data_IF_630005658086
#
_entry.id   IF_630005658086
#
_cell.length_a   1.000
_cell.length_b   1.000
_cell.length_c   1.000
_cell.angle_alpha   90.00
_cell.angle_beta   90.00
_cell.angle_gamma   90.00
#
_symmetry.space_group_name_H-M   'P 1'
#
loop_
_entity.id
_entity.type
_entity.pdbx_description
1 polymer ?
#
# COMPACT_ATOMS: atom_id res chain seq x y z
N UNK A 1 8.08 -7.99 -26.35
CA UNK A 1 8.66 -8.44 -24.86
C UNK A 1 8.11 -6.91 -23.97
N UNK A 2 8.27 -6.14 -24.62
CA UNK A 2 8.32 -4.68 -24.37
C UNK A 2 6.83 -3.98 -23.86
N UNK A 3 6.28 -4.06 -25.13
CA UNK A 3 4.72 -4.13 -25.51
C UNK A 3 3.82 -4.43 -24.11
N UNK A 4 4.20 -5.84 -23.76
CA UNK A 4 3.36 -6.82 -22.82
C UNK A 4 3.75 -6.44 -21.45
N UNK A 5 4.99 -5.75 -21.35
CA UNK A 5 5.45 -5.55 -19.88
C UNK A 5 4.48 -3.51 -19.79
N UNK A 6 4.43 -2.99 -20.55
CA UNK A 6 3.82 -1.62 -20.61
C UNK A 6 2.25 -2.24 -20.42
N UNK A 7 1.72 -2.96 -20.65
CA UNK A 7 0.14 -3.23 -21.28
C UNK A 7 -0.50 -3.66 -19.74
N UNK A 8 0.75 -4.45 -19.48
CA UNK A 8 0.46 -5.05 -17.52
C UNK A 8 0.72 -4.07 -16.81
N UNK A 9 1.60 -3.03 -16.71
CA UNK A 9 2.08 -2.15 -15.69
C UNK A 9 0.35 -1.28 -15.19
N UNK A 10 0.78 -1.50 -13.59
CA UNK A 10 -0.40 -0.70 -12.73
C UNK A 10 -0.55 0.81 -13.18
N UNK A 11 -1.81 1.18 -13.25
CA UNK A 11 -2.04 2.59 -13.68
C UNK A 11 -1.44 3.18 -12.75
N UNK A 12 -0.78 4.36 -12.65
CA UNK A 12 -0.66 6.05 -11.94
C UNK A 12 -1.49 6.61 -11.91
N UNK A 13 -2.84 6.70 -10.86
CA UNK A 13 -4.23 7.35 -11.58
C UNK A 13 -3.91 8.94 -11.14
N UNK A 14 -4.74 9.85 -12.31
CA UNK A 14 -4.18 11.25 -11.94
C UNK A 14 -4.95 11.64 -10.81
N UNK A 15 -5.86 11.22 -9.68
CA UNK A 15 -6.36 11.03 -8.58
C UNK A 15 -6.82 10.28 -7.85
N UNK A 16 -6.45 10.27 -6.57
CA UNK A 16 -7.36 9.21 -5.89
C UNK A 16 -8.05 9.84 -4.96
N UNK A 17 -9.21 9.40 -4.51
CA UNK A 17 -9.94 10.28 -3.62
C UNK A 17 -10.90 8.98 -2.99
N UNK A 18 -11.54 9.90 -1.89
CA UNK A 18 -12.75 9.02 -1.03
C UNK A 18 -14.23 8.88 -1.68
N UNK A 19 -14.65 8.23 -0.85
CA UNK A 19 -16.45 7.29 -1.49
C UNK A 19 -17.10 8.92 -1.52
N UNK A 20 -16.50 10.17 -1.30
CA UNK A 20 -17.61 11.62 -1.54
C UNK A 20 -16.80 12.27 -2.68
N UNK A 21 -15.69 11.50 -3.44
CA UNK A 21 -14.82 12.16 -4.20
C UNK A 21 -13.76 13.56 -3.86
N UNK A 22 -13.90 13.46 -2.34
CA UNK A 22 -12.63 14.16 -2.14
C UNK A 22 -11.25 13.74 -2.32
N UNK A 23 -10.02 14.31 -2.95
CA UNK A 23 -8.62 13.90 -2.87
C UNK A 23 -7.86 13.97 -2.03
N UNK A 24 -7.21 12.86 -2.26
CA UNK A 24 -6.78 12.54 -0.95
C UNK A 24 -5.46 12.65 -1.07
N UNK A 25 -4.67 12.15 -2.55
CA UNK A 25 -3.79 12.54 -3.10
C UNK A 25 -3.53 12.64 -4.43
N UNK A 26 -2.68 12.64 -5.34
CA UNK A 26 -2.66 12.92 -6.77
C UNK A 26 -1.82 11.84 -7.40
N UNK A 27 -1.85 11.40 -8.90
CA UNK A 27 -0.54 10.63 -9.29
C UNK A 27 0.60 12.02 -9.30
N UNK A 28 0.93 12.98 -9.46
CA UNK A 28 1.64 14.51 -9.05
C UNK A 28 2.66 13.60 -7.69
N UNK A 29 1.65 13.61 -6.79
CA UNK A 29 1.77 13.12 -5.50
C UNK A 29 2.63 11.66 -5.39
N UNK A 30 2.17 10.88 -6.41
CA UNK A 30 2.99 9.65 -6.68
C UNK A 30 4.39 9.94 -7.31
N UNK A 31 4.48 10.34 -7.98
CA UNK A 31 5.47 10.75 -8.67
C UNK A 31 7.08 11.25 -8.06
N UNK A 32 6.32 12.42 -6.99
CA UNK A 32 7.05 12.93 -6.27
C UNK A 32 7.78 12.31 -5.21
N UNK A 33 6.54 11.54 -4.62
CA UNK A 33 7.04 9.99 -3.76
C UNK A 33 8.21 9.50 -4.39
N UNK A 34 7.67 9.06 -5.62
CA UNK A 34 8.99 8.10 -5.75
C UNK A 34 10.42 9.44 -5.84
N UNK A 35 10.22 10.48 -6.64
CA UNK A 35 11.19 11.05 -6.53
C UNK A 35 12.29 11.49 -4.83
N UNK A 36 11.60 11.44 -4.45
CA UNK A 36 11.71 11.38 -2.67
C UNK A 36 12.45 10.39 -2.17
N UNK A 37 11.72 9.25 -2.45
CA UNK A 37 12.36 7.82 -2.29
C UNK A 37 13.83 7.24 -2.91
N UNK A 38 13.88 8.29 -4.60
CA UNK A 38 15.27 7.92 -5.12
C UNK A 38 16.55 9.35 -4.18
N UNK A 39 15.89 10.18 -3.85
CA UNK A 39 16.79 11.36 -3.42
C UNK A 39 17.16 10.87 -2.26
N UNK A 40 16.70 9.85 -1.12
CA UNK A 40 17.36 9.61 0.03
C UNK A 40 17.58 7.84 -0.35
N UNK A 41 17.84 7.31 -1.37
CA UNK A 41 19.04 6.42 -1.62
C UNK A 41 18.25 5.06 -1.27
N UNK A 42 16.78 5.20 -0.86
CA UNK A 42 16.04 3.88 -0.29
C UNK A 42 16.36 2.88 -0.77
N UNK A 43 16.56 2.86 -2.29
CA UNK A 43 16.80 1.24 -2.99
C UNK A 43 17.79 0.97 -2.65
N UNK A 44 18.72 1.64 -2.17
CA UNK A 44 20.51 1.19 -1.73
C UNK A 44 19.89 0.74 0.06
N UNK A 45 18.96 0.70 0.80
CA UNK A 45 18.43 0.21 1.37
C UNK A 45 17.69 -1.22 1.56
N UNK A 46 16.46 -0.58 1.13
CA UNK A 46 14.89 -1.36 1.12
C UNK A 46 14.72 -1.86 -0.61
N UNK A 47 13.69 -2.18 -1.10
CA UNK A 47 13.16 -2.57 -2.09
C UNK A 47 11.30 -2.00 -2.53
N UNK A 48 11.50 -2.10 -3.29
CA UNK A 48 9.84 -2.18 -4.02
C UNK A 48 9.71 -3.36 -5.08
N UNK A 49 8.66 -4.14 -4.14
CA UNK A 49 8.20 -5.44 -5.34
C UNK A 49 9.59 -6.08 -5.59
N UNK A 50 10.30 -6.33 -4.34
CA UNK A 50 11.22 -7.08 -4.72
C UNK A 50 12.73 -6.68 -5.06
N UNK A 51 12.34 -5.71 -5.97
CA UNK A 51 13.68 -5.24 -6.14
C UNK A 51 14.20 -3.59 -5.76
N UNK A 52 15.57 -4.23 -5.60
CA UNK A 52 16.06 -3.07 -4.46
C UNK A 52 17.34 -4.32 -3.75
N UNK A 53 17.91 -3.50 -2.05
CA UNK A 53 18.77 -4.45 -1.52
C UNK A 53 17.39 -4.79 -0.11
N UNK A 54 18.47 -5.40 0.51
CA UNK A 54 17.81 -6.48 1.08
C UNK A 54 17.73 -6.10 3.16
N UNK A 55 18.66 -4.78 2.84
CA UNK A 55 19.13 -4.13 4.46
C UNK A 55 18.09 -3.68 5.67
N UNK A 56 17.37 -3.06 4.39
CA UNK A 56 16.20 -2.98 4.95
C UNK A 56 14.46 -3.70 4.32
N UNK A 57 13.52 -2.63 4.66
CA UNK A 57 12.31 -3.54 4.58
C UNK A 57 11.64 -3.99 2.55
N UNK A 58 11.26 -4.19 2.33
CA UNK A 58 10.43 -4.04 0.74
C UNK A 58 9.36 -2.79 1.50
N UNK A 59 9.43 -1.90 0.86
CA UNK A 59 8.86 -0.52 1.16
C UNK A 59 7.52 -1.02 1.02
N UNK A 60 6.82 -1.35 -0.52
CA UNK A 60 5.68 -2.18 -1.05
C UNK A 60 4.96 -2.88 -0.41
N UNK A 61 5.94 -3.84 0.45
CA UNK A 61 5.08 -4.83 1.50
C UNK A 61 4.97 -4.49 2.85
N UNK A 62 5.82 -3.48 3.10
CA UNK A 62 5.72 -2.75 4.91
C UNK A 62 4.13 -2.16 4.58
N UNK A 63 4.04 -1.31 3.51
CA UNK A 63 2.60 -0.59 3.18
C UNK A 63 1.78 -1.53 3.06
N UNK A 64 1.73 -2.43 2.28
CA UNK A 64 0.56 -3.54 2.02
C UNK A 64 0.31 -3.82 3.03
N UNK A 65 1.49 -4.41 4.25
CA UNK A 65 1.01 -5.04 5.46
C UNK A 65 0.25 -4.09 6.09
N UNK A 66 0.70 -3.00 6.34
CA UNK A 66 0.13 -2.28 7.31
C UNK A 66 -1.48 -1.14 6.72
N UNK A 67 -1.37 -1.44 5.50
CA UNK A 67 -2.31 -1.00 4.96
C UNK A 67 -3.37 -2.12 5.25
N UNK A 68 -3.17 -3.39 5.25
CA UNK A 68 -4.16 -4.38 5.76
C UNK A 68 -4.86 -4.46 7.14
N UNK A 69 -3.45 -4.29 8.10
CA UNK A 69 -4.14 -3.92 9.83
C UNK A 69 -4.87 -2.64 9.78
N UNK A 70 -4.64 -1.36 9.34
CA UNK A 70 -5.65 0.18 9.65
C UNK A 70 -6.95 -0.73 8.88
N UNK A 71 -6.75 -0.95 7.77
CA UNK A 71 -8.39 -1.20 7.25
C UNK A 71 -9.02 -2.34 8.09
N UNK A 72 -8.44 -3.60 8.30
CA UNK A 72 -9.12 -4.42 9.08
C UNK A 72 -9.35 -3.78 10.92
N UNK A 73 -8.80 -3.23 11.35
CA UNK A 73 -9.19 -2.20 12.49
C UNK A 73 -9.99 -1.55 12.54
N UNK A 74 -9.58 -0.82 11.01
CA UNK A 74 -11.05 0.53 11.35
C UNK A 74 -12.36 -0.50 11.01
N UNK A 75 -12.52 -1.38 10.25
CA UNK A 75 -13.51 -2.75 9.99
C UNK A 75 -14.35 -3.11 11.58
N UNK A 76 -12.96 -3.35 12.39
CA UNK A 76 -13.45 -4.15 13.73
C UNK A 76 -14.04 -3.30 14.56
N UNK A 77 -13.58 -2.04 14.31
CA UNK A 77 -14.30 -0.44 15.45
C UNK A 77 -15.68 0.13 15.03
N UNK A 78 -15.75 -0.62 13.68
CA UNK A 78 -16.98 0.07 13.24
C UNK A 78 -18.43 -0.62 13.05
N UNK A 79 -17.66 -1.95 13.18
CA UNK A 79 -18.52 -2.60 13.19
C UNK A 79 -19.44 -3.87 14.69
N UNK A 80 -17.74 -3.64 15.77
CA UNK A 80 -18.11 -4.26 17.05
C UNK A 80 -17.90 -2.95 18.12
N UNK A 81 -17.33 -2.15 17.84
CA UNK A 81 -16.74 -1.31 18.55
C UNK A 81 -15.69 -0.96 19.62
N UNK A 82 -14.88 -2.60 18.76
CA UNK A 82 -13.43 -2.78 19.28
C UNK A 82 -12.69 -2.94 18.51
N UNK A 83 -11.13 -3.26 18.99
CA UNK A 83 -10.19 -3.09 18.28
C UNK A 83 -9.99 -5.02 17.51
N UNK A 84 -9.36 -4.69 16.56
CA UNK A 84 -9.23 -5.82 16.07
C UNK A 84 -8.48 -7.05 16.82
N UNK A 85 -7.59 -6.79 17.54
CA UNK A 85 -6.92 -7.66 18.49
C UNK A 85 -7.51 -7.78 20.19
N UNK A 86 -8.97 -7.72 19.96
CA UNK A 86 -9.76 -7.73 21.05
C UNK A 86 -10.75 -8.62 20.64
N UNK A 87 -10.91 -8.75 19.71
CA UNK A 87 -12.05 -9.76 18.87
C UNK A 87 -11.49 -11.49 18.81
N UNK A 88 -12.60 -12.51 19.09
CA UNK A 88 -12.50 -13.45 19.09
C UNK A 88 -11.87 -14.25 17.79
N UNK A 89 -10.79 -15.69 17.40
CA UNK A 89 -10.43 -15.39 16.45
C UNK A 89 -11.60 -15.81 15.10
N UNK A 90 -13.28 -16.08 15.31
CA UNK A 90 -13.94 -16.13 14.42
C UNK A 90 -15.03 -15.20 13.80
N UNK A 91 -14.65 -14.23 14.93
CA UNK A 91 -14.61 -12.26 14.46
C UNK A 91 -13.48 -12.17 13.03
N UNK A 92 -12.73 -12.58 13.86
CA UNK A 92 -10.62 -12.28 13.13
C UNK A 92 -10.98 -12.72 11.80
N UNK A 93 -11.09 -13.90 11.54
CA UNK A 93 -10.90 -14.42 10.24
C UNK A 93 -12.07 -14.16 9.79
N UNK A 94 -13.37 -13.58 10.07
CA UNK A 94 -14.69 -12.67 9.29
C UNK A 94 -13.51 -11.21 8.61
N UNK A 95 -13.49 -10.63 9.37
CA UNK A 95 -12.78 -9.26 9.33
C UNK A 95 -11.93 -9.34 8.28
N UNK A 96 -10.67 -10.44 8.22
CA UNK A 96 -9.92 -10.73 7.62
C UNK A 96 -9.96 -10.97 6.59
N UNK A 97 -11.08 -12.06 6.27
CA UNK A 97 -11.89 -12.17 4.70
C UNK A 97 -12.27 -11.17 3.74
N UNK A 98 -13.30 -10.14 4.70
CA UNK A 98 -13.80 -9.12 4.46
C UNK A 98 -12.81 -7.97 3.84
N UNK A 99 -11.85 -7.90 4.85
CA UNK A 99 -10.64 -7.13 4.01
C UNK A 99 -9.65 -7.33 2.89
N UNK A 100 -9.65 -8.52 3.24
CA UNK A 100 -9.18 -9.15 1.53
C UNK A 100 -9.87 -9.01 0.08
N UNK A 101 -11.24 -9.01 0.70
CA UNK A 101 -12.39 -8.86 -0.63
C UNK A 101 -12.17 -7.53 -0.77
N UNK A 102 -11.72 -6.10 -0.09
CA UNK A 102 -12.48 -4.63 0.00
C UNK A 102 -10.83 -4.56 -0.88
N UNK A 103 -10.08 -4.77 -0.16
CA UNK A 103 -8.86 -4.26 -1.19
C UNK A 103 -8.05 -5.10 -2.36
N UNK A 104 -9.01 -6.41 -2.30
CA UNK A 104 -8.55 -6.67 -4.03
C UNK A 104 -9.88 -6.17 -4.75
N UNK A 105 -10.69 -5.70 -4.68
CA UNK A 105 -11.67 -5.20 -5.25
C UNK A 105 -10.83 -4.09 -6.06
N UNK A 106 -10.68 -3.99 -7.39
CA UNK A 106 -10.03 -2.59 -8.39
C UNK A 106 -11.60 -1.71 -8.47
N UNK A 107 -10.89 -0.91 -7.60
CA UNK A 107 -11.70 0.45 -7.94
C UNK A 107 -11.65 1.66 -8.85
N UNK A 108 -10.24 1.49 -9.63
CA UNK A 108 -9.56 2.15 -10.66
C UNK A 108 -10.99 2.81 -11.49
N UNK A 109 -11.14 3.84 -12.10
CA UNK A 109 -11.88 3.83 -13.71
C UNK A 109 -11.05 4.59 -14.57
N UNK A 110 -10.49 4.19 -15.55
CA UNK A 110 -9.37 4.52 -16.60
C UNK A 110 -10.70 5.79 -17.53
N UNK A 111 -11.89 5.77 -17.29
CA UNK A 111 -12.24 6.83 -18.06
C UNK A 111 -11.93 8.05 -17.49
N UNK A 112 -12.47 8.31 -15.84
CA UNK A 112 -12.10 9.19 -15.42
C UNK A 112 -10.73 9.38 -14.52
N UNK A 113 -9.63 8.58 -14.88
CA UNK A 113 -8.39 8.44 -14.68
C UNK A 113 -8.20 8.61 -12.87
N UNK A 114 -9.23 8.27 -12.24
CA UNK A 114 -9.85 8.03 -10.85
C UNK A 114 -9.55 6.63 -10.09
N UNK A 115 -8.84 6.50 -8.93
CA UNK A 115 -9.13 5.76 -8.15
C UNK A 115 -9.50 5.87 -6.78
N UNK A 116 -10.80 4.99 -6.56
CA UNK A 116 -11.96 5.49 -5.31
C UNK A 116 -11.49 4.40 -4.21
N UNK A 117 -11.09 5.19 -3.02
CA UNK A 117 -10.94 4.00 -1.52
C UNK A 117 -12.31 4.32 -1.19
N UNK A 118 -12.21 3.26 -0.49
CA UNK A 118 -13.76 2.89 0.57
C UNK A 118 -13.31 3.91 2.11
N UNK A 119 -14.29 4.17 2.82
CA UNK A 119 -14.24 4.74 3.93
C UNK A 119 -13.08 4.33 4.81
N UNK A 120 -12.88 3.10 4.99
CA UNK A 120 -11.91 1.95 5.94
C UNK A 120 -10.41 2.37 5.21
N UNK A 121 -10.38 1.89 3.99
CA UNK A 121 -9.36 2.18 2.94
C UNK A 121 -8.87 4.03 3.28
N UNK A 122 -9.88 4.64 3.49
CA UNK A 122 -9.56 6.11 3.60
C UNK A 122 -8.77 6.89 4.94
N UNK A 123 -9.63 6.01 5.55
CA UNK A 123 -9.13 6.55 7.23
C UNK A 123 -7.60 5.43 7.33
N UNK A 124 -7.39 4.26 6.81
CA UNK A 124 -6.29 3.67 6.60
C UNK A 124 -4.94 3.69 5.99
N UNK A 125 -5.64 5.00 5.26
CA UNK A 125 -4.02 6.02 4.31
C UNK A 125 -3.86 7.01 5.30
N UNK A 126 -5.22 7.45 6.18
CA UNK A 126 -4.72 8.96 6.78
C UNK A 126 -3.96 8.81 8.07
N UNK A 127 -3.50 7.69 8.01
CA UNK A 127 -2.34 6.99 9.27
C UNK A 127 -1.14 7.20 8.63
N UNK A 128 -0.93 7.07 7.37
CA UNK A 128 0.12 6.29 6.73
C UNK A 128 1.27 7.54 6.80
N UNK A 129 1.43 8.79 6.67
CA UNK A 129 2.33 9.79 6.79
C UNK A 129 2.82 9.85 8.22
N UNK A 130 2.02 9.62 9.01
CA UNK A 130 2.25 9.07 10.61
C UNK A 130 3.25 8.03 11.15
N UNK A 131 2.61 7.22 10.33
CA UNK A 131 3.74 5.55 10.33
C UNK A 131 5.02 6.08 9.62
N UNK A 132 5.09 6.14 8.35
CA UNK A 132 6.02 6.56 7.85
C UNK A 132 7.33 8.09 9.03
N UNK A 133 7.12 8.85 9.40
CA UNK A 133 7.30 9.76 10.37
C UNK A 133 8.02 8.68 11.61
N UNK A 134 7.01 7.83 12.47
CA UNK A 134 7.97 7.18 13.27
C UNK A 134 9.17 5.80 12.71
N UNK A 135 8.58 5.71 11.34
CA UNK A 135 9.56 4.63 10.79
C UNK A 135 10.99 5.14 10.68
N UNK A 136 11.18 6.57 9.99
CA UNK A 136 12.45 6.89 9.70
C UNK A 136 12.92 7.63 11.00
N UNK A 137 12.35 7.92 12.37
CA UNK A 137 12.79 8.50 13.50
C UNK A 137 13.70 7.54 14.19
N UNK A 138 13.32 6.23 13.99
CA UNK A 138 14.46 5.26 14.89
C UNK A 138 14.99 4.54 14.07
N UNK A 139 16.18 4.80 13.81
CA UNK A 139 17.16 3.39 13.49
C UNK A 139 16.96 2.14 14.03
N UNK A 140 16.94 2.38 14.77
CA UNK A 140 16.94 0.37 15.30
C UNK A 140 15.87 -0.62 15.06
N UNK A 141 14.65 0.49 14.25
CA UNK A 141 13.46 -0.43 13.33
C UNK A 141 13.63 -0.34 11.72
N UNK A 142 14.70 0.73 11.16
CA UNK A 142 14.74 1.30 9.79
C UNK A 142 15.89 0.74 9.18
N UNK A 143 16.52 -0.32 8.97
CA UNK A 143 17.26 -1.09 9.00
C UNK A 143 18.60 -0.42 8.61
N UNK A 144 18.68 0.46 9.73
CA UNK A 144 20.18 1.51 9.83
C UNK A 144 20.31 2.69 9.21
N UNK A 145 19.33 3.12 8.89
CA UNK A 145 19.03 5.01 8.38
C UNK A 145 19.38 5.79 9.29
N UNK A 146 20.17 6.89 8.77
CA UNK A 146 19.78 7.78 9.41
C UNK A 146 18.52 8.16 10.53
N UNK A 147 19.05 8.68 11.60
CA UNK A 147 17.28 8.84 12.21
C UNK A 147 16.81 10.45 11.56
N UNK A 148 15.47 10.28 11.41
CA UNK A 148 14.88 11.34 11.08
C UNK A 148 15.19 11.59 9.46
N UNK A 149 15.88 10.53 8.86
CA UNK A 149 15.75 10.80 7.20
C UNK A 149 14.82 11.52 6.52
N UNK A 150 13.93 11.11 6.34
CA UNK A 150 12.72 12.03 5.63
C UNK A 150 12.21 12.67 6.97
N UNK A 151 12.41 13.78 7.58
CA UNK A 151 11.69 15.02 8.30
C UNK A 151 10.68 15.90 7.70
N UNK A 152 10.32 16.10 6.44
CA UNK A 152 10.21 17.12 6.16
C UNK A 152 8.21 16.54 5.76
N UNK A 153 7.07 17.17 6.38
CA UNK A 153 6.04 16.25 6.11
C UNK A 153 5.53 16.68 4.81
N UNK A 154 6.04 17.33 3.81
CA UNK A 154 5.63 17.33 2.57
C UNK A 154 5.85 15.83 1.93
N UNK A 155 7.59 15.69 1.96
CA UNK A 155 8.46 14.57 1.56
C UNK A 155 7.78 13.15 2.51
N UNK A 156 7.37 13.18 3.72
CA UNK A 156 6.76 11.83 3.87
C UNK A 156 5.47 11.81 3.31
N UNK A 157 4.20 12.93 3.17
CA UNK A 157 2.83 12.51 2.56
C UNK A 157 3.55 11.80 0.81
N UNK A 158 4.34 12.83 0.15
CA UNK A 158 4.57 11.95 -1.24
C UNK A 158 5.21 10.80 -0.80
N UNK A 159 6.06 10.73 0.35
CA UNK A 159 6.81 9.00 0.22
C UNK A 159 5.07 8.31 0.38
N UNK A 160 4.83 8.60 1.63
CA UNK A 160 3.34 7.76 1.91
C UNK A 160 2.49 7.10 0.52
N UNK A 161 2.37 8.34 -0.47
CA UNK A 161 1.51 8.31 -1.42
C UNK A 161 1.79 7.41 -2.57
N UNK A 162 3.26 7.44 -2.38
CA UNK A 162 4.08 6.05 -3.81
C UNK A 162 3.81 5.05 -3.26
N UNK A 163 4.64 4.66 -1.98
CA UNK A 163 4.13 3.24 -1.54
C UNK A 163 2.53 2.77 -1.12
N UNK A 164 1.78 3.66 -0.79
CA UNK A 164 0.20 3.44 -0.73
C UNK A 164 0.12 3.14 -1.93
N UNK A 165 0.32 3.66 -3.35
CA UNK A 165 0.04 3.32 -4.52
C UNK A 165 0.97 1.76 -4.90
N UNK A 166 2.00 1.83 -4.65
CA UNK A 166 2.61 0.16 -4.63
C UNK A 166 2.21 -0.73 -4.07
N UNK A 167 1.37 -0.38 -2.74
CA UNK A 167 0.73 -1.26 -2.23
C UNK A 167 -0.39 -1.36 -3.04
N UNK A 168 -1.35 -1.10 -3.68
CA UNK A 168 -2.12 -0.77 -3.76
C UNK A 168 -2.79 -1.45 -5.32
N UNK A 169 -0.98 -1.86 -6.27
CA UNK A 169 -0.89 -2.51 -6.96
C UNK A 169 -0.30 -3.77 -6.98
N UNK A 170 -0.39 -4.11 -5.58
CA UNK A 170 0.38 -5.29 -5.11
C UNK A 170 -1.11 -6.21 -4.93
N UNK A 171 -2.05 -5.41 -4.07
CA UNK A 171 -3.56 -6.40 -3.99
C UNK A 171 -4.39 -6.35 -4.83
N UNK A 172 -5.30 -5.19 -5.49
CA UNK A 172 -5.83 -4.53 -6.41
C UNK A 172 -5.44 -6.03 -7.39
N UNK A 173 -6.86 -6.40 -8.09
CA UNK A 173 -7.07 -7.56 -9.18
C UNK A 173 -6.91 -6.95 -10.37
N UNK A 174 -6.10 -7.13 -11.42
CA UNK A 174 -6.24 -6.80 -12.51
C UNK A 174 -7.57 -6.46 -13.79
N UNK A 175 -7.67 -5.99 -14.29
CA UNK A 175 -9.04 -6.07 -14.85
C UNK A 175 -9.66 -7.45 -15.83
N UNK A 176 -10.54 -7.90 -15.69
CA UNK A 176 -10.70 -9.05 -15.75
C UNK A 176 -9.52 -10.46 -15.47
N UNK A 177 -8.87 -10.14 -14.44
CA UNK A 177 -7.87 -11.63 -13.46
C UNK A 177 -8.22 -11.23 -11.99
N UNK A 178 -7.61 -12.58 -11.54
CA UNK A 178 -7.92 -12.67 -10.09
C UNK A 178 -6.46 -12.51 -9.46
N UNK A 179 -6.06 -12.17 -9.92
CA UNK A 179 -4.79 -11.44 -8.93
C UNK A 179 -3.96 -10.20 -9.03
N UNK A 180 -3.32 -9.70 -8.64
CA UNK A 180 -2.80 -7.88 -8.56
C UNK A 180 -1.95 -7.70 -9.80
N UNK A 181 -1.51 -6.20 -10.06
CA UNK A 181 -0.57 -6.11 -11.20
C UNK A 181 0.98 -6.66 -11.08
N UNK A 182 1.45 -7.15 -9.45
CA UNK A 182 2.57 -7.94 -9.00
C UNK A 182 2.69 -9.51 -9.17
N UNK A 183 1.28 -10.00 -9.83
CA UNK A 183 0.74 -11.13 -9.66
C UNK A 183 0.92 -11.83 -7.92
N UNK A 184 0.34 -10.98 -7.14
CA UNK A 184 0.04 -10.99 -5.68
C UNK A 184 1.15 -11.16 -5.17
N UNK A 185 2.54 -10.62 -5.51
CA UNK A 185 3.21 -10.14 -4.66
C UNK A 185 3.52 -8.44 -4.24
N UNK A 186 4.39 -8.64 -2.85
CA UNK A 186 4.67 -9.64 -1.88
C UNK A 186 3.19 -10.46 -1.36
N UNK A 187 3.77 -11.52 -1.19
CA UNK A 187 2.92 -12.39 0.34
C UNK A 187 2.30 -11.50 1.63
N UNK A 188 0.94 -11.79 1.73
CA UNK A 188 0.65 -10.99 3.09
C UNK A 188 -0.44 -11.83 3.05
N UNK A 189 -1.06 -12.56 3.93
CA UNK A 189 -1.99 -13.39 4.58
C UNK A 189 -3.19 -12.63 4.89
N UNK A 190 -2.60 -11.04 5.45
CA UNK A 190 -3.43 -10.12 6.20
C UNK A 190 -4.69 -9.67 4.96
N UNK A 191 -4.12 -9.66 4.18
CA UNK A 191 -5.06 -9.11 2.98
C UNK A 191 -5.38 -10.12 1.85
N UNK A 192 -5.11 -11.57 1.99
CA UNK A 192 -4.98 -12.37 1.16
C UNK A 192 -4.47 -12.51 0.11
N UNK A 193 -2.80 -11.95 0.25
CA UNK A 193 -2.16 -12.37 -1.32
C UNK A 193 -1.15 -13.63 -1.02
N UNK A 194 -1.43 -14.45 -1.87
CA UNK A 194 -0.98 -15.47 -2.31
C UNK A 194 -0.40 -15.48 -3.55
N UNK A 195 0.77 -15.31 -4.03
CA UNK A 195 1.82 -15.31 -4.80
C UNK A 195 1.35 -16.09 -5.53
N UNK A 196 1.54 -15.58 -7.42
CA UNK A 196 1.07 -17.11 -8.17
C UNK A 196 1.98 -17.57 -8.64
N UNK A 197 2.08 -18.71 -9.44
CA UNK A 197 3.70 -19.11 -9.80
C UNK A 197 4.27 -18.38 -10.68
N UNK A 198 3.58 -17.25 -11.61
CA UNK A 198 4.77 -16.14 -12.05
C UNK A 198 5.16 -15.06 -11.71
N UNK A 199 5.23 -15.36 -9.87
CA UNK A 199 5.38 -14.03 -8.89
C UNK A 199 6.91 -14.80 -8.20
N UNK A 200 7.23 -16.03 -8.54
CA UNK A 200 7.90 -16.97 -8.16
C UNK A 200 9.31 -17.20 -8.98
N UNK A 201 9.10 -16.97 -10.42
CA UNK A 201 10.25 -16.58 -11.26
C UNK A 201 11.25 -15.52 -11.49
#
# INVERSE_FOLDING_TARGET
>A
ITFLAYRNAPPIPGKVVDAQGVTLFTGADISDGQTVFLKYGLMDNGSIWGHGAYLGPDYSAQALHRMGLDTVDVLAVEQTGKRFTQLDAIQQAGLQAQTAVILKQNRYDATTDTLILTPAETRAWAQQPGYWSDYFRDPAGNGGLKPNLISDPAELRHFAAFVSWAAWASVANRPGENYAYTNNFPYDPTVGNLPTSGAVL
#
